data_IF_026281071273
#
_entry.id   IF_026281071273
#
_cell.length_a   1.000
_cell.length_b   1.000
_cell.length_c   1.000
_cell.angle_alpha   90.00
_cell.angle_beta   90.00
_cell.angle_gamma   90.00
#
_symmetry.space_group_name_H-M   'P 1'
#
loop_
_entity.id
_entity.type
_entity.pdbx_description
1 polymer ?
#
# COMPACT_ATOMS: atom_id res chain seq x y z
N UNK A 1 -30.95 5.94 10.61
CA UNK A 1 -29.24 5.89 9.62
C UNK A 1 -28.85 4.22 9.83
N UNK A 2 -28.54 3.57 9.13
CA UNK A 2 -27.91 2.24 9.22
C UNK A 2 -26.28 3.00 10.26
N UNK A 3 -26.47 1.95 11.58
CA UNK A 3 -25.27 2.14 12.04
C UNK A 3 -24.15 1.32 11.51
N UNK A 4 -23.32 2.51 11.77
CA UNK A 4 -21.57 2.31 11.20
C UNK A 4 -21.02 0.77 11.87
N UNK A 5 -20.66 0.19 11.04
CA UNK A 5 -19.80 -1.11 11.11
C UNK A 5 -18.67 -0.65 12.42
N UNK A 6 -17.91 -1.78 12.90
CA UNK A 6 -16.92 -1.83 13.74
C UNK A 6 -15.84 -1.75 12.72
N UNK A 7 -15.44 -2.16 11.68
CA UNK A 7 -14.57 -1.88 10.91
C UNK A 7 -14.31 -0.29 10.42
N UNK A 8 -15.46 -0.03 10.15
CA UNK A 8 -15.82 1.96 9.91
C UNK A 8 -14.64 2.52 11.10
N UNK A 9 -15.07 2.75 12.06
CA UNK A 9 -14.53 2.77 13.42
C UNK A 9 -13.28 2.66 13.55
N UNK A 10 -12.83 2.02 13.48
CA UNK A 10 -11.73 1.39 13.73
C UNK A 10 -10.75 2.41 12.81
N UNK A 11 -11.16 1.98 11.01
CA UNK A 11 -10.58 2.61 10.25
C UNK A 11 -10.73 4.48 10.39
N UNK A 12 -11.37 4.89 11.03
CA UNK A 12 -11.55 6.35 11.45
C UNK A 12 -10.77 6.94 12.42
N UNK A 13 -10.65 5.53 13.79
CA UNK A 13 -9.67 6.05 14.48
C UNK A 13 -8.05 6.07 14.33
N UNK A 14 -7.70 5.17 13.40
CA UNK A 14 -6.84 5.03 13.13
C UNK A 14 -6.31 6.40 11.55
N UNK A 15 -7.18 6.57 11.22
CA UNK A 15 -6.75 8.07 10.32
C UNK A 15 -6.56 9.42 10.56
N UNK A 16 -7.05 9.61 12.09
CA UNK A 16 -7.40 10.68 12.51
C UNK A 16 -5.79 10.33 13.52
N UNK A 17 -5.75 9.18 14.32
CA UNK A 17 -4.75 9.46 15.04
C UNK A 17 -2.99 9.54 13.96
N UNK A 18 -3.48 9.20 13.12
CA UNK A 18 -2.11 9.40 11.82
C UNK A 18 -2.11 11.09 11.17
N UNK A 19 -3.16 11.69 11.20
CA UNK A 19 -3.51 13.01 10.69
C UNK A 19 -2.90 13.73 11.71
N UNK A 20 -3.41 13.71 13.27
CA UNK A 20 -3.13 14.41 14.48
C UNK A 20 -1.83 14.32 14.95
N UNK A 21 -0.99 13.06 14.48
CA UNK A 21 0.44 12.69 14.98
C UNK A 21 1.10 13.73 14.18
N UNK A 22 1.03 13.32 12.41
CA UNK A 22 1.76 13.56 11.30
C UNK A 22 1.48 15.07 11.43
N UNK A 23 0.36 15.89 11.81
CA UNK A 23 0.57 17.67 12.11
C UNK A 23 1.42 17.87 13.47
N UNK A 24 1.41 17.09 13.97
CA UNK A 24 1.87 17.30 15.16
C UNK A 24 3.97 17.62 14.75
N UNK A 25 4.17 16.05 14.20
CA UNK A 25 5.34 16.49 13.57
C UNK A 25 5.52 17.61 12.67
N UNK A 26 4.87 17.41 11.72
CA UNK A 26 5.19 18.77 11.03
C UNK A 26 5.46 20.16 11.40
N UNK A 27 4.56 20.30 12.41
CA UNK A 27 4.56 21.59 13.24
C UNK A 27 6.10 21.94 13.92
N UNK A 28 6.40 20.42 14.73
CA UNK A 28 8.28 20.40 14.72
C UNK A 28 8.79 20.99 14.33
N UNK A 29 8.91 20.26 13.30
CA UNK A 29 9.70 20.37 12.01
C UNK A 29 9.57 21.63 11.29
N UNK A 30 8.38 22.85 11.14
CA UNK A 30 8.58 23.85 11.07
C UNK A 30 8.75 24.86 11.58
N UNK A 31 8.74 24.67 13.46
CA UNK A 31 9.14 25.36 14.29
C UNK A 31 10.77 25.46 14.59
N UNK A 32 11.36 24.02 14.51
CA UNK A 32 12.34 24.39 15.00
C UNK A 32 13.34 23.96 13.42
N UNK A 33 12.72 23.79 12.25
CA UNK A 33 13.70 24.24 11.31
C UNK A 33 14.71 23.07 11.03
N UNK A 34 14.34 21.76 11.48
CA UNK A 34 15.27 20.64 11.59
C UNK A 34 14.64 19.77 11.69
N UNK A 35 14.75 19.25 10.26
CA UNK A 35 14.40 17.80 9.67
C UNK A 35 15.39 16.94 8.88
N UNK A 36 16.14 15.91 10.06
CA UNK A 36 17.32 15.79 9.68
C UNK A 36 17.15 14.62 8.98
N UNK A 37 16.18 13.72 8.67
CA UNK A 37 15.48 13.02 7.68
C UNK A 37 14.45 13.23 6.65
N UNK A 38 14.66 15.04 6.20
CA UNK A 38 13.92 15.12 5.52
C UNK A 38 12.09 14.51 5.02
N UNK A 39 11.38 14.64 6.13
CA UNK A 39 10.59 13.97 6.35
C UNK A 39 9.25 14.65 6.01
N UNK A 40 9.59 16.07 6.13
CA UNK A 40 8.09 16.80 6.55
C UNK A 40 7.39 16.74 4.56
N UNK A 41 8.19 16.28 4.09
CA UNK A 41 7.12 15.77 2.66
C UNK A 41 6.17 14.51 3.11
N UNK A 42 6.73 13.68 3.57
CA UNK A 42 5.90 12.14 3.71
C UNK A 42 5.06 12.66 4.80
N UNK A 43 4.89 13.58 5.69
CA UNK A 43 3.75 14.16 6.79
C UNK A 43 2.87 14.79 6.12
N UNK A 44 2.95 15.49 5.15
CA UNK A 44 2.12 16.22 4.68
C UNK A 44 1.18 15.28 3.73
N UNK A 45 1.92 13.92 3.15
CA UNK A 45 1.14 13.33 2.07
C UNK A 45 0.48 12.55 2.97
N UNK A 46 1.23 11.94 4.36
CA UNK A 46 0.12 10.85 5.17
C UNK A 46 -0.97 11.91 5.44
N UNK A 47 -1.37 12.83 6.08
CA UNK A 47 -2.59 13.85 6.21
C UNK A 47 -3.72 13.98 4.66
N UNK A 48 -3.18 14.32 3.49
CA UNK A 48 -3.69 14.43 2.66
C UNK A 48 -4.40 13.04 2.17
N UNK A 49 -3.83 11.92 1.79
CA UNK A 49 -4.01 10.75 1.73
C UNK A 49 -4.94 10.47 2.91
N UNK A 50 -4.52 10.54 4.18
CA UNK A 50 -5.62 10.09 5.68
C UNK A 50 -6.94 10.77 5.28
N UNK A 51 -6.98 12.59 4.79
CA UNK A 51 -8.28 13.17 4.33
C UNK A 51 -9.09 12.10 3.35
N UNK A 52 -8.32 11.88 2.59
CA UNK A 52 -9.27 11.29 1.00
C UNK A 52 -10.16 10.00 1.80
N UNK A 53 -9.00 9.44 2.03
CA UNK A 53 -9.54 7.91 2.75
C UNK A 53 -10.49 8.33 3.91
N UNK A 54 -10.82 9.22 4.80
CA UNK A 54 -11.90 10.08 5.31
C UNK A 54 -13.24 9.72 4.45
N UNK A 55 -13.07 11.01 3.47
CA UNK A 55 -13.95 11.04 2.54
C UNK A 55 -14.52 10.02 1.94
N UNK A 56 -13.74 8.73 2.23
CA UNK A 56 -14.15 7.66 1.18
C UNK A 56 -14.88 7.19 2.09
N UNK A 57 -14.45 7.01 3.58
CA UNK A 57 -15.31 5.98 4.63
C UNK A 57 -16.95 6.31 4.34
N UNK A 58 -17.07 7.65 4.38
CA UNK A 58 -18.90 7.34 4.09
C UNK A 58 -19.07 7.19 2.74
N UNK A 59 -18.90 6.87 1.61
CA UNK A 59 -19.11 6.80 0.29
C UNK A 59 -19.24 5.72 0.42
N UNK A 60 -20.54 5.38 0.61
CA UNK A 60 -21.36 3.99 0.32
C UNK A 60 -21.37 3.03 -1.10
N UNK A 61 -20.84 4.08 -2.17
CA UNK A 61 -20.43 3.15 -3.27
C UNK A 61 -19.35 2.05 -3.02
N UNK A 62 -18.07 2.60 -1.89
CA UNK A 62 -16.84 1.76 -1.94
C UNK A 62 -17.40 0.93 -0.92
N UNK A 63 -16.44 -0.03 -1.18
CA UNK A 63 -16.66 -1.33 -0.33
C UNK A 63 -15.80 -1.02 0.79
N UNK A 64 -16.55 -1.42 2.27
CA UNK A 64 -15.81 -1.10 3.77
C UNK A 64 -14.62 -2.14 3.95
N UNK A 65 -14.49 -3.41 3.22
CA UNK A 65 -13.41 -4.11 3.20
C UNK A 65 -12.20 -3.38 2.62
N UNK A 66 -12.54 -3.13 1.65
CA UNK A 66 -11.49 -2.28 0.41
C UNK A 66 -10.86 -1.48 1.03
N UNK A 67 -11.56 -0.23 1.55
CA UNK A 67 -11.58 0.47 2.29
C UNK A 67 -10.52 0.75 3.26
N UNK A 68 -11.10 -0.34 4.59
CA UNK A 68 -10.25 -0.77 5.83
C UNK A 68 -8.46 -1.16 5.15
N UNK A 69 -8.90 -2.28 3.97
CA UNK A 69 -7.40 -2.92 3.34
C UNK A 69 -6.54 -1.41 3.11
N UNK A 70 -7.09 -0.37 2.52
CA UNK A 70 -6.38 0.99 2.22
C UNK A 70 -5.98 1.06 3.29
N UNK A 71 -6.32 1.23 4.28
CA UNK A 71 -6.04 2.48 5.66
C UNK A 71 -4.99 1.18 6.50
N UNK A 72 -4.99 0.24 6.11
CA UNK A 72 -4.14 -0.56 7.02
C UNK A 72 -2.79 -0.31 6.09
N UNK A 73 -2.76 -0.23 4.67
CA UNK A 73 -1.40 -0.40 3.87
C UNK A 73 -1.02 1.14 3.95
N UNK A 74 -1.63 2.45 4.21
CA UNK A 74 -1.24 3.58 3.98
C UNK A 74 -0.83 3.64 5.30
N UNK A 75 -1.39 3.32 6.90
CA UNK A 75 -0.93 2.41 8.26
C UNK A 75 0.62 2.10 8.11
N UNK A 76 0.94 1.37 7.70
CA UNK A 76 2.11 0.31 7.54
C UNK A 76 3.24 1.06 6.37
N UNK A 77 2.57 1.29 5.60
CA UNK A 77 3.92 2.07 4.15
C UNK A 77 4.11 3.46 4.08
N UNK A 78 2.93 4.47 4.63
CA UNK A 78 3.29 5.54 4.43
C UNK A 78 3.09 6.39 6.08
N UNK A 79 2.83 5.91 6.94
CA UNK A 79 2.69 6.56 8.58
C UNK A 79 3.73 5.80 9.31
N UNK A 80 3.82 4.81 9.50
CA UNK A 80 5.11 3.85 10.19
C UNK A 80 6.03 4.08 9.21
N UNK A 81 6.60 3.43 7.24
CA UNK A 81 7.16 3.48 7.00
C UNK A 81 7.77 4.85 6.64
N UNK A 82 7.37 5.75 5.95
CA UNK A 82 7.57 7.02 5.73
C UNK A 82 7.92 7.88 6.80
N UNK A 83 6.62 8.44 7.67
CA UNK A 83 6.72 9.75 8.27
C UNK A 83 6.92 8.90 9.59
N UNK A 84 7.62 7.99 10.51
CA UNK A 84 8.19 7.52 11.50
C UNK A 84 9.24 7.13 11.07
N UNK A 85 9.80 6.68 9.61
CA UNK A 85 11.10 6.34 9.84
C UNK A 85 11.40 4.88 9.46
N UNK A 86 10.36 4.10 9.92
CA UNK A 86 10.50 2.81 9.69
C UNK A 86 11.38 2.11 8.73
N UNK A 87 11.30 2.44 8.01
CA UNK A 87 12.13 2.31 6.04
C UNK A 87 13.78 2.42 6.16
N UNK A 88 14.10 3.59 7.17
CA UNK A 88 15.71 3.90 7.18
C UNK A 88 15.84 3.14 8.69
N UNK A 89 14.75 3.08 9.54
CA UNK A 89 15.63 2.68 11.16
C UNK A 89 15.16 1.18 11.65
N UNK A 90 14.72 0.41 10.82
CA UNK A 90 14.36 -0.76 10.83
C UNK A 90 14.91 -1.69 9.19
N UNK A 91 15.77 -1.30 8.51
CA UNK A 91 16.30 -1.24 7.93
C UNK A 91 17.16 -2.70 8.09
N UNK A 92 17.65 -3.45 9.17
CA UNK A 92 18.06 -4.89 9.24
C UNK A 92 16.82 -6.40 8.64
N UNK A 93 15.56 -5.72 9.03
CA UNK A 93 14.72 -6.57 8.85
C UNK A 93 14.08 -6.51 7.22
N UNK A 94 14.84 -5.30 6.53
CA UNK A 94 14.18 -4.81 5.19
C UNK A 94 12.82 -4.29 5.19
N UNK A 95 12.43 -3.26 6.17
CA UNK A 95 10.93 -3.61 6.66
C UNK A 95 10.01 -2.93 4.75
N UNK A 96 10.89 -2.25 4.14
CA UNK A 96 10.13 -1.86 2.91
C UNK A 96 9.87 -2.96 2.00
N UNK A 97 10.83 -4.10 1.46
CA UNK A 97 10.52 -5.09 1.01
C UNK A 97 9.31 -6.32 1.76
N UNK A 98 9.16 -5.99 3.27
CA UNK A 98 8.51 -6.73 3.67
C UNK A 98 6.72 -5.83 3.15
N UNK A 99 6.96 -4.87 3.15
CA UNK A 99 5.01 -3.58 2.94
C UNK A 99 5.28 -4.04 1.15
N UNK A 100 6.17 -4.35 0.60
CA UNK A 100 5.96 -4.93 -0.84
C UNK A 100 5.22 -6.44 -0.84
N UNK A 101 6.04 -7.21 -0.35
CA UNK A 101 5.23 -8.50 -0.17
C UNK A 101 4.02 -8.71 0.07
N UNK A 102 3.51 -7.80 1.26
CA UNK A 102 2.38 -7.41 1.68
C UNK A 102 1.26 -6.40 0.74
N UNK A 103 1.84 -5.48 -0.21
CA UNK A 103 1.10 -5.36 -0.96
C UNK A 103 0.84 -6.06 -2.14
N UNK A 104 1.59 -7.14 -2.57
CA UNK A 104 1.69 -7.96 -3.68
C UNK A 104 0.66 -8.89 -3.01
N UNK A 105 0.34 -9.13 -2.12
CA UNK A 105 -0.11 -10.32 -1.78
C UNK A 105 -1.89 -9.71 -1.76
N UNK A 106 -2.03 -8.07 -1.55
CA UNK A 106 -3.21 -8.11 -1.42
C UNK A 106 -4.11 -7.22 -2.19
N UNK A 107 -2.61 -6.65 -2.82
CA UNK A 107 -3.49 -6.19 -4.80
C UNK A 107 -3.89 -7.30 -5.68
N UNK A 108 -3.03 -8.86 -5.16
CA UNK A 108 -3.53 -9.82 -5.82
C UNK A 108 -5.00 -10.12 -5.12
N UNK A 109 -5.46 -10.09 -3.68
CA UNK A 109 -6.96 -10.30 -3.45
C UNK A 109 -7.91 -9.02 -3.90
N UNK A 110 -7.58 -7.91 -4.12
CA UNK A 110 -8.25 -7.13 -4.58
C UNK A 110 -8.78 -7.26 -5.84
N UNK A 111 -7.54 -7.44 -7.01
CA UNK A 111 -7.80 -8.41 -8.25
C UNK A 111 -8.55 -9.00 -8.34
N UNK A 112 -8.52 -10.67 -7.57
CA UNK A 112 -9.86 -11.14 -7.57
C UNK A 112 -11.23 -10.80 -7.06
N UNK A 113 -11.70 -9.83 -6.03
CA UNK A 113 -12.82 -9.03 -5.93
C UNK A 113 -13.25 -8.21 -6.57
N UNK A 114 -12.27 -7.81 -7.45
CA UNK A 114 -12.78 -6.73 -8.78
C UNK A 114 -13.59 -7.82 -9.56
N UNK A 115 -12.49 -8.59 -9.97
CA UNK A 115 -12.77 -9.86 -11.23
C UNK A 115 -13.92 -10.65 -10.85
N UNK A 116 -14.52 -10.72 -9.69
CA UNK A 116 -15.74 -11.43 -8.95
C UNK A 116 -17.41 -10.75 -8.87
N UNK A 117 -16.51 -9.28 -9.27
CA UNK A 117 -17.78 -8.17 -9.27
C UNK A 117 -17.99 -7.89 -10.99
N UNK A 118 -17.16 -8.52 -12.05
CA UNK A 118 -17.28 -8.11 -12.93
C UNK A 118 -17.89 -9.25 -14.06
N UNK A 119 -17.17 -10.49 -13.16
CA UNK A 119 -17.40 -11.72 -13.77
C UNK A 119 -18.08 -13.08 -13.13
N UNK A 120 -19.36 -13.77 -13.77
CA UNK A 120 -19.38 -14.98 -12.96
C UNK A 120 -18.26 -16.00 -12.48
N UNK A 121 -17.68 -15.87 -11.44
CA UNK A 121 -16.72 -16.55 -10.97
C UNK A 121 -16.70 -18.20 -11.22
N UNK A 122 -17.96 -18.79 -11.24
CA UNK A 122 -18.36 -19.98 -11.59
C UNK A 122 -18.35 -20.44 -12.83
N UNK A 123 -18.20 -19.62 -13.99
CA UNK A 123 -18.41 -19.68 -15.41
C UNK A 123 -16.59 -19.79 -16.10
N UNK A 124 -15.76 -19.35 -15.37
CA UNK A 124 -14.32 -18.68 -14.76
C UNK A 124 -13.09 -20.07 -14.74
N UNK A 125 -12.37 -20.06 -16.18
CA UNK A 125 -11.49 -21.37 -16.00
C UNK A 125 -10.10 -20.64 -15.03
N UNK A 126 -9.80 -21.49 -13.63
CA UNK A 126 -8.97 -21.32 -13.25
C UNK A 126 -7.77 -20.55 -13.36
N UNK A 127 -6.89 -20.93 -14.25
CA UNK A 127 -5.67 -20.48 -15.17
C UNK A 127 -6.20 -18.98 -15.31
N UNK A 128 -7.06 -18.97 -16.31
CA UNK A 128 -8.11 -17.53 -16.45
C UNK A 128 -8.02 -16.32 -14.92
N UNK A 129 -8.28 -17.07 -13.57
CA UNK A 129 -8.57 -16.29 -12.38
C UNK A 129 -6.93 -15.90 -12.13
N UNK A 130 -6.16 -16.75 -12.14
CA UNK A 130 -4.82 -17.28 -11.47
C UNK A 130 -4.36 -15.95 -12.45
N UNK A 131 -3.66 -16.05 -13.75
CA UNK A 131 -3.35 -14.82 -14.71
C UNK A 131 -3.74 -13.99 -14.62
N UNK A 132 -5.28 -13.57 -14.23
CA UNK A 132 -5.68 -12.52 -14.02
C UNK A 132 -5.48 -11.42 -12.26
N UNK A 133 -5.57 -12.19 -11.61
CA UNK A 133 -4.79 -11.65 -10.40
C UNK A 133 -3.46 -11.56 -10.64
N UNK A 134 -2.77 -12.31 -10.73
CA UNK A 134 -1.28 -12.00 -10.99
C UNK A 134 -0.80 -10.77 -11.69
N UNK A 135 -1.44 -11.10 -12.86
CA UNK A 135 -1.26 -9.82 -14.13
C UNK A 135 -1.51 -8.45 -13.16
N UNK A 136 -2.79 -8.28 -12.41
CA UNK A 136 -3.37 -7.05 -11.81
C UNK A 136 -2.38 -6.15 -10.58
N UNK A 137 -2.22 -7.45 -9.86
CA UNK A 137 -0.87 -7.19 -8.47
C UNK A 137 0.22 -6.62 -9.48
N UNK A 138 0.88 -6.97 -10.84
CA UNK A 138 2.10 -6.59 -11.13
C UNK A 138 2.07 -5.04 -11.61
N UNK A 139 0.80 -5.06 -12.24
CA UNK A 139 0.27 -3.75 -13.17
C UNK A 139 0.29 -3.06 -12.46
N UNK A 140 -0.51 -3.46 -10.65
CA UNK A 140 -0.60 -2.26 -9.69
C UNK A 140 1.03 -2.03 -9.13
N UNK A 141 2.20 -2.92 -8.84
CA UNK A 141 3.04 -2.39 -8.46
C UNK A 141 4.04 -1.85 -9.23
N UNK A 142 4.02 -2.12 -10.90
CA UNK A 142 4.78 -1.15 -11.66
C UNK A 142 4.00 0.24 -11.61
N UNK A 143 2.90 0.45 -11.58
CA UNK A 143 2.55 1.65 -11.35
C UNK A 143 2.69 2.39 -10.35
N UNK A 144 3.02 2.14 -8.79
CA UNK A 144 3.58 2.50 -8.09
C UNK A 144 4.87 2.73 -8.38
N UNK A 145 5.64 2.02 -8.90
CA UNK A 145 7.69 2.34 -8.80
C UNK A 145 7.73 3.39 -9.93
N UNK A 146 6.26 3.86 -11.19
CA UNK A 146 5.98 4.75 -11.63
C UNK A 146 6.22 6.32 -11.14
N UNK A 147 5.25 6.06 -9.98
CA UNK A 147 4.70 7.30 -9.15
C UNK A 147 6.22 7.90 -8.48
N UNK A 148 7.01 6.61 -7.86
CA UNK A 148 8.40 6.75 -6.97
C UNK A 148 8.99 7.58 -7.90
N UNK A 149 9.35 7.15 -9.39
CA UNK A 149 10.15 7.66 -10.34
C UNK A 149 10.07 9.44 -10.55
N UNK A 150 8.39 9.42 -10.82
CA UNK A 150 8.51 10.53 -11.13
C UNK A 150 8.60 11.29 -10.03
N UNK A 151 7.94 10.86 -8.86
CA UNK A 151 8.57 11.64 -8.00
C UNK A 151 10.17 12.10 -6.83
N UNK A 152 10.75 11.39 -7.74
CA UNK A 152 11.99 11.09 -7.63
C UNK A 152 12.66 12.49 -8.87
N UNK A 153 12.24 12.18 -9.95
CA UNK A 153 12.50 13.22 -10.94
C UNK A 153 11.86 14.54 -10.39
N UNK A 154 11.13 14.69 -10.40
CA UNK A 154 10.43 16.00 -10.03
C UNK A 154 10.58 16.93 -8.49
N UNK A 155 10.53 15.67 -7.83
CA UNK A 155 10.66 16.66 -6.38
C UNK A 155 12.26 16.75 -5.47
N UNK A 156 13.06 16.22 -6.17
CA UNK A 156 14.58 15.45 -6.25
C UNK A 156 14.53 14.42 -4.55
N UNK A 157 13.52 13.80 -4.46
CA UNK A 157 13.28 12.63 -3.39
C UNK A 157 14.44 11.43 -3.84
N UNK A 158 14.19 10.83 -2.80
CA UNK A 158 14.63 9.24 -2.89
C UNK A 158 13.90 8.09 -2.34
N UNK A 159 12.95 8.38 -3.38
CA UNK A 159 11.40 7.05 -2.66
C UNK A 159 12.28 5.58 -3.52
N UNK A 160 13.03 5.36 -4.53
CA UNK A 160 13.47 4.45 -5.36
C UNK A 160 14.97 3.86 -4.60
N UNK A 161 15.38 4.41 -2.98
CA UNK A 161 16.76 3.77 -2.27
C UNK A 161 17.47 4.23 -2.18
N UNK A 162 18.91 4.86 -1.79
CA UNK A 162 19.41 5.54 -1.42
C UNK A 162 20.23 6.24 -2.29
N UNK A 163 20.25 7.51 -2.28
CA UNK A 163 21.42 7.93 -3.56
C UNK A 163 22.45 8.11 -2.90
N UNK A 164 23.19 7.58 -4.08
CA UNK A 164 24.99 7.48 -4.27
C UNK A 164 25.67 8.64 -5.12
N UNK A 165 26.50 9.38 -4.90
CA UNK A 165 26.91 10.25 -5.43
C UNK A 165 28.17 10.26 -6.01
N UNK A 166 28.56 10.20 -7.29
CA UNK A 166 29.49 10.43 -8.04
C UNK A 166 30.81 11.16 -7.70
N UNK A 167 32.09 10.84 -7.93
CA UNK A 167 32.79 12.27 -7.71
C UNK A 167 33.02 13.23 -8.54
N UNK A 168 31.82 13.71 -9.55
CA UNK A 168 31.65 14.55 -9.92
C UNK A 168 30.55 14.79 -9.86
N UNK A 169 29.97 14.48 -8.57
CA UNK A 169 28.40 15.05 -7.65
C UNK A 169 27.08 14.83 -8.73
N UNK A 170 26.97 13.38 -9.26
CA UNK A 170 26.09 13.36 -9.82
C UNK A 170 25.22 12.60 -8.83
N UNK A 171 23.98 12.80 -8.82
CA UNK A 171 23.80 11.43 -7.44
C UNK A 171 22.62 10.28 -8.73
N UNK A 172 23.11 9.60 -8.09
CA UNK A 172 22.46 7.80 -8.87
C UNK A 172 21.70 6.99 -7.89
N UNK A 173 20.58 6.32 -8.23
CA UNK A 173 19.78 5.79 -7.72
C UNK A 173 19.99 4.57 -7.80
N UNK A 174 19.93 3.23 -7.46
CA UNK A 174 20.41 2.08 -7.52
C UNK A 174 18.99 1.34 -8.13
N UNK A 175 19.22 1.28 -9.27
CA UNK A 175 17.86 1.06 -10.05
C UNK A 175 17.61 -0.71 -9.93
N UNK A 176 18.32 -1.45 -9.11
CA UNK A 176 18.35 -2.62 -8.60
C UNK A 176 16.92 -2.36 -6.88
N UNK A 177 17.00 -1.39 -6.52
CA UNK A 177 15.77 -1.55 -5.22
C UNK A 177 14.49 -1.52 -5.62
N UNK A 178 14.09 -0.80 -6.78
CA UNK A 178 13.00 -1.07 -7.73
C UNK A 178 12.55 -2.11 -8.28
N UNK A 179 13.99 -3.14 -8.67
CA UNK A 179 13.51 -4.52 -8.91
C UNK A 179 13.31 -5.14 -8.15
N UNK A 180 14.47 -5.25 -6.72
CA UNK A 180 13.63 -5.69 -5.75
C UNK A 180 12.07 -5.69 -5.33
N UNK A 181 11.72 -4.19 -5.31
CA UNK A 181 10.40 -4.35 -5.28
C UNK A 181 9.20 -4.92 -5.50
N UNK A 182 10.02 -4.96 -6.87
CA UNK A 182 9.09 -5.85 -8.03
C UNK A 182 8.89 -7.07 -7.45
N UNK A 183 9.86 -7.78 -7.00
CA UNK A 183 10.27 -9.32 -7.01
C UNK A 183 9.88 -9.66 -5.42
N UNK A 184 9.57 -8.76 -4.68
CA UNK A 184 9.09 -8.76 -3.21
C UNK A 184 7.67 -8.89 -3.50
N UNK A 185 7.05 -7.74 -4.33
CA UNK A 185 5.71 -7.97 -4.73
C UNK A 185 4.98 -9.38 -4.89
N UNK A 186 5.93 -10.04 -6.20
CA UNK A 186 5.51 -10.74 -6.98
C UNK A 186 5.53 -11.87 -5.46
N UNK A 187 6.36 -11.70 -5.18
CA UNK A 187 6.75 -13.00 -3.99
C UNK A 187 5.20 -13.27 -2.82
N UNK A 188 4.65 -12.02 -2.75
CA UNK A 188 3.45 -11.77 -1.52
C UNK A 188 2.19 -12.43 -2.96
N UNK A 189 2.01 -12.06 -4.26
CA UNK A 189 1.75 -12.25 -5.54
C UNK A 189 1.10 -13.94 -5.22
N UNK A 190 2.53 -14.67 -5.77
CA UNK A 190 2.58 -16.23 -5.47
C UNK A 190 1.95 -16.97 -4.55
N UNK A 191 2.32 -16.18 -2.67
CA UNK A 191 1.47 -16.97 -1.71
C UNK A 191 0.35 -16.71 -1.38
N UNK A 192 -0.09 -15.73 -1.93
CA UNK A 192 -1.97 -15.60 -1.88
C UNK A 192 -2.22 -16.46 -3.02
N UNK A 193 -1.68 -16.69 -4.70
CA UNK A 193 -1.90 -17.43 -5.56
C UNK A 193 -1.65 -18.95 -4.99
N UNK A 194 -1.20 -19.47 -4.01
CA UNK A 194 -0.85 -20.45 -3.55
C UNK A 194 -2.11 -21.32 -2.53
N UNK A 195 -2.43 -19.93 -1.61
CA UNK A 195 -3.31 -20.20 -0.53
C UNK A 195 -4.73 -20.36 -1.32
N UNK A 196 -5.25 -19.12 -2.07
CA UNK A 196 -5.92 -19.56 -3.45
C UNK A 196 -6.37 -20.74 -3.99
N UNK A 197 -4.79 -21.86 -4.59
CA UNK A 197 -5.06 -23.47 -5.07
C UNK A 197 -5.24 -24.18 -3.90
N UNK A 198 -4.76 -24.05 -2.48
CA UNK A 198 -4.65 -25.06 -1.67
C UNK A 198 -5.81 -24.95 -0.79
N UNK A 199 -6.56 -23.99 -0.15
CA UNK A 199 -7.54 -24.14 0.65
C UNK A 199 -8.81 -24.07 -0.44
N UNK A 200 -9.25 -25.17 -0.57
CA UNK A 200 -10.67 -25.42 -1.67
C UNK A 200 -11.58 -24.32 -2.19
N UNK A 201 -11.04 -23.75 -3.08
CA UNK A 201 -11.55 -22.59 -3.93
C UNK A 201 -12.99 -22.10 -3.15
N UNK A 202 -13.78 -22.93 -2.91
CA UNK A 202 -14.78 -22.90 -2.13
C UNK A 202 -15.25 -21.86 -0.78
N UNK A 203 -14.15 -22.34 0.05
CA UNK A 203 -14.16 -21.85 1.52
C UNK A 203 -13.35 -20.41 1.44
N UNK A 204 -12.16 -20.75 0.57
CA UNK A 204 -11.76 -18.98 0.84
C UNK A 204 -12.72 -18.02 -0.06
N UNK A 205 -13.51 -18.52 -1.24
CA UNK A 205 -13.96 -17.28 -2.35
C UNK A 205 -15.22 -17.48 -1.37
N UNK A 206 -15.62 -18.16 -0.91
CA UNK A 206 -17.45 -17.59 -0.23
C UNK A 206 -17.12 -17.02 1.26
N UNK A 207 -15.50 -17.22 2.12
CA UNK A 207 -15.59 -16.44 2.95
C UNK A 207 -15.02 -15.13 3.12
N UNK A 208 -14.02 -14.93 1.99
CA UNK A 208 -13.25 -13.34 2.11
C UNK A 208 -14.27 -12.33 0.98
N UNK A 209 -14.94 -13.44 -0.14
CA UNK A 209 -16.02 -12.36 -1.05
C UNK A 209 -17.56 -12.61 -0.25
N UNK A 210 -17.57 -13.06 0.81
CA UNK A 210 -18.86 -13.19 1.19
C UNK A 210 -18.61 -11.96 2.50
N UNK A 211 -17.30 -12.02 2.87
CA UNK A 211 -16.93 -10.65 3.68
C UNK A 211 -17.06 -9.17 3.49
N UNK A 212 -16.01 -9.27 2.04
CA UNK A 212 -15.70 -8.21 0.90
C UNK A 212 -17.50 -7.95 0.76
N UNK A 213 -18.31 -8.47 -0.01
CA UNK A 213 -19.01 -8.00 -0.29
C UNK A 213 -20.83 -8.00 0.58
N UNK A 214 -20.73 -8.14 1.73
CA UNK A 214 -21.58 -7.47 2.26
C UNK A 214 -21.43 -6.10 2.99
#
# INVERSE_FOLDING_TARGET
MKKKSINYWISFVILVAMILTTSILSIIVLITKNDPNERLGSHIATILISVVLILMLNNKRINEFILTYAVIYVFIALFLGASLNLYNTVSFIHYDKFVHVYFGYTATFVGLLIMSKLTKMSEQNRLFIILFIFSFSLMTAAVWEFIEFTGDKLFDTVTQGPAFYTYDGRKIIDVGETMFDMISNTVGTIIFILQYVFLKEKAITKSMIASALK
#
